data_IF_238915840098
#
_entry.id   IF_238915840098
#
_cell.length_a   1.000
_cell.length_b   1.000
_cell.length_c   1.000
_cell.angle_alpha   90.00
_cell.angle_beta   90.00
_cell.angle_gamma   90.00
#
_symmetry.space_group_name_H-M   'P 1'
#
loop_
_entity.id
_entity.type
_entity.pdbx_description
1 polymer ?
#
# COMPACT_ATOMS: atom_id res chain seq x y z
N UNK A 1 41.37 52.17 -0.84
CA UNK A 1 40.35 51.49 0.17
C UNK A 1 38.86 51.07 -0.37
N UNK A 2 37.82 50.41 -0.81
CA UNK A 2 36.57 49.99 -0.17
C UNK A 2 36.25 48.75 -0.84
N UNK A 3 35.59 47.56 -0.13
CA UNK A 3 35.24 46.43 -0.85
C UNK A 3 34.12 46.61 -1.23
N UNK A 4 33.41 45.85 -2.08
CA UNK A 4 31.98 45.21 -2.00
C UNK A 4 31.73 44.49 -2.46
N UNK A 5 31.58 43.69 -0.91
CA UNK A 5 31.00 42.22 -0.55
C UNK A 5 29.56 41.80 -0.90
N UNK A 6 28.63 41.37 -1.99
CA UNK A 6 27.43 41.65 -2.60
C UNK A 6 27.42 40.02 -1.47
N UNK A 7 26.39 40.31 -0.44
CA UNK A 7 25.64 39.24 -0.10
C UNK A 7 24.89 38.63 -0.61
N UNK A 8 24.61 37.31 -1.51
CA UNK A 8 24.11 36.66 -1.89
C UNK A 8 22.88 36.51 -0.55
N UNK A 9 21.52 37.35 -0.38
CA UNK A 9 20.51 36.42 0.24
C UNK A 9 20.23 35.21 -0.23
N UNK A 10 20.67 33.76 -0.16
CA UNK A 10 19.98 32.49 -0.80
C UNK A 10 18.83 32.74 0.10
N UNK A 11 18.02 32.70 -0.58
CA UNK A 11 16.23 32.28 -0.21
C UNK A 11 16.10 31.12 -0.01
N UNK A 12 16.69 30.60 1.16
CA UNK A 12 17.00 29.44 1.65
C UNK A 12 15.29 28.77 1.86
N UNK A 13 14.06 29.54 1.85
CA UNK A 13 13.20 28.87 1.92
C UNK A 13 12.59 28.44 0.68
N UNK A 14 13.17 28.73 -0.36
CA UNK A 14 12.77 28.65 -1.76
C UNK A 14 13.61 27.49 -2.10
N UNK A 15 14.47 26.94 -1.57
CA UNK A 15 15.74 26.06 -1.91
C UNK A 15 14.83 24.85 -1.14
N UNK A 16 14.08 24.99 0.35
CA UNK A 16 13.97 24.01 0.95
C UNK A 16 12.31 23.65 0.32
N UNK A 17 11.56 24.26 0.16
CA UNK A 17 10.53 23.97 -0.60
C UNK A 17 10.59 23.21 -1.97
N UNK A 18 11.76 23.27 -3.04
CA UNK A 18 12.15 23.14 -3.57
C UNK A 18 12.45 21.39 -3.39
N UNK A 19 13.68 21.57 -2.53
CA UNK A 19 13.75 19.56 -2.14
C UNK A 19 13.13 18.96 -2.10
N UNK A 20 12.09 19.67 -0.81
CA UNK A 20 11.09 19.04 -0.16
C UNK A 20 10.23 18.45 -1.11
N UNK A 21 9.77 18.71 -2.33
CA UNK A 21 8.94 18.76 -3.41
C UNK A 21 9.58 17.37 -4.58
N UNK A 22 11.21 17.87 -4.16
CA UNK A 22 11.97 16.57 -5.23
C UNK A 22 11.81 15.27 -4.42
N UNK A 23 11.90 15.75 -2.88
CA UNK A 23 12.15 14.43 -2.50
C UNK A 23 10.67 13.70 -2.62
N UNK A 24 9.27 13.90 -2.35
CA UNK A 24 8.43 13.60 -2.19
C UNK A 24 8.05 12.93 -3.55
N UNK A 25 8.23 13.77 -5.25
CA UNK A 25 8.40 13.30 -6.12
C UNK A 25 9.06 11.98 -6.39
N UNK A 26 10.46 11.85 -5.73
CA UNK A 26 11.39 10.67 -5.66
C UNK A 26 10.87 9.20 -5.05
N UNK A 27 9.82 9.93 -3.94
CA UNK A 27 9.22 8.77 -2.71
C UNK A 27 8.10 8.14 -3.54
N UNK A 28 7.08 9.14 -4.58
CA UNK A 28 6.15 8.63 -4.99
C UNK A 28 6.51 7.80 -6.10
N UNK A 29 7.80 8.69 -7.43
CA UNK A 29 8.75 7.55 -7.85
C UNK A 29 8.85 6.22 -7.63
N UNK A 30 9.36 6.23 -6.20
CA UNK A 30 9.90 5.02 -5.69
C UNK A 30 8.99 4.03 -5.30
N UNK A 31 7.85 4.34 -4.87
CA UNK A 31 6.37 3.49 -4.70
C UNK A 31 6.02 3.17 -6.06
N UNK A 32 6.06 3.90 -7.16
CA UNK A 32 5.71 3.46 -8.44
C UNK A 32 6.72 2.56 -9.25
N UNK A 33 7.92 2.64 -9.09
CA UNK A 33 8.77 2.19 -10.04
C UNK A 33 9.16 0.28 -9.75
N UNK A 34 8.74 -0.47 -8.39
CA UNK A 34 9.02 -1.70 -8.00
C UNK A 34 6.96 -2.30 -8.76
N UNK A 35 7.20 -2.87 -10.02
CA UNK A 35 6.14 -3.86 -10.24
C UNK A 35 6.46 -4.90 -9.41
N UNK A 36 5.60 -4.53 -8.04
CA UNK A 36 5.56 -5.02 -6.71
C UNK A 36 5.17 -6.61 -7.32
N UNK A 37 5.63 -7.78 -7.17
CA UNK A 37 5.15 -8.72 -7.25
C UNK A 37 5.71 -9.58 -6.21
N UNK A 38 4.29 -10.00 -5.45
CA UNK A 38 4.64 -10.77 -4.46
C UNK A 38 4.11 -12.17 -4.54
N UNK A 39 4.80 -13.21 -3.69
CA UNK A 39 4.07 -14.24 -3.82
C UNK A 39 3.77 -14.69 -2.17
N UNK A 40 2.65 -14.69 -2.22
CA UNK A 40 1.91 -15.17 -0.42
C UNK A 40 0.72 -15.75 -0.49
N UNK A 41 0.53 -16.30 0.93
CA UNK A 41 -0.08 -17.34 1.14
C UNK A 41 -1.42 -16.59 1.54
N UNK A 42 -2.63 -17.12 1.40
CA UNK A 42 -3.74 -16.33 2.25
C UNK A 42 -4.34 -16.97 3.47
N UNK A 43 -4.31 -16.38 4.34
CA UNK A 43 -4.63 -17.03 5.99
C UNK A 43 -5.83 -16.59 6.63
N UNK A 44 -6.39 -15.52 6.21
CA UNK A 44 -7.72 -15.31 6.11
C UNK A 44 -8.55 -14.14 5.10
N UNK A 45 -9.61 -14.15 4.65
CA UNK A 45 -10.38 -13.77 3.64
C UNK A 45 -11.60 -12.82 4.90
N UNK A 46 -11.83 -11.18 5.15
CA UNK A 46 -12.88 -11.03 5.84
C UNK A 46 -13.52 -10.69 4.86
N UNK A 47 -15.07 -10.60 5.27
CA UNK A 47 -16.21 -10.65 4.25
C UNK A 47 -15.89 -9.20 3.08
N UNK A 48 -16.75 -9.45 1.93
CA UNK A 48 -16.64 -8.07 1.12
C UNK A 48 -17.70 -7.12 1.85
N UNK A 49 -16.63 -5.61 1.59
CA UNK A 49 -17.33 -4.27 2.58
C UNK A 49 -17.78 -3.62 1.24
N UNK A 50 -18.53 -2.51 1.70
CA UNK A 50 -18.94 -1.72 0.44
C UNK A 50 -18.06 -0.18 0.92
N UNK A 51 -17.09 0.78 0.41
CA UNK A 51 -16.85 2.10 0.96
C UNK A 51 -17.45 2.84 -0.28
N UNK A 52 -18.16 4.03 0.47
CA UNK A 52 -18.78 5.12 -0.52
C UNK A 52 -17.54 6.15 -0.27
N UNK A 53 -17.04 6.67 -1.25
CA UNK A 53 -16.48 8.28 -1.21
C UNK A 53 -16.87 8.77 -1.88
N UNK A 54 -17.43 10.00 -1.77
CA UNK A 54 -17.82 11.24 -3.17
C UNK A 54 -18.78 10.62 -3.91
N UNK A 55 -19.53 9.99 -3.48
CA UNK A 55 -20.52 9.43 -4.76
C UNK A 55 -20.15 8.42 -5.53
N UNK A 56 -19.03 7.63 -5.21
CA UNK A 56 -18.36 6.57 -6.08
C UNK A 56 -18.50 5.52 -4.71
N UNK A 57 -19.42 4.33 -4.85
CA UNK A 57 -19.67 2.92 -4.12
C UNK A 57 -18.49 2.07 -4.81
N UNK A 58 -17.28 1.33 -4.17
CA UNK A 58 -16.21 0.67 -4.12
C UNK A 58 -16.55 -0.91 -3.95
N UNK A 59 -16.44 -2.06 -3.67
CA UNK A 59 -16.35 -3.43 -3.04
C UNK A 59 -15.06 -3.33 -2.67
N UNK A 60 -14.70 -4.30 -1.50
CA UNK A 60 -13.26 -4.39 -1.12
C UNK A 60 -13.53 -5.24 0.15
N UNK A 61 -12.09 -6.24 -0.10
CA UNK A 61 -12.07 -7.18 1.00
C UNK A 61 -10.13 -6.81 1.99
N UNK A 62 -10.34 -7.14 2.91
CA UNK A 62 -9.04 -6.90 3.81
C UNK A 62 -8.64 -8.47 3.76
N UNK A 63 -7.82 -9.34 3.14
CA UNK A 63 -7.06 -10.02 3.09
C UNK A 63 -5.75 -10.51 3.73
N UNK A 64 -5.56 -11.47 5.10
CA UNK A 64 -4.60 -11.30 5.13
C UNK A 64 -3.62 -12.38 4.63
N UNK A 65 -2.28 -12.00 4.12
CA UNK A 65 -1.96 -12.82 3.67
C UNK A 65 -0.28 -12.71 4.12
N UNK A 66 0.49 -13.71 4.13
CA UNK A 66 1.84 -13.37 4.31
C UNK A 66 2.65 -14.60 3.84
N UNK A 67 4.40 -13.88 3.81
CA UNK A 67 5.26 -15.19 3.56
C UNK A 67 6.27 -15.50 4.20
N UNK A 68 7.37 -16.17 3.96
CA UNK A 68 7.98 -16.22 4.97
C UNK A 68 8.78 -15.23 5.92
N UNK A 69 8.97 -14.03 5.54
CA UNK A 69 8.91 -12.84 6.23
C UNK A 69 8.65 -11.91 6.96
N UNK A 70 7.09 -12.42 7.12
CA UNK A 70 5.94 -11.79 7.84
C UNK A 70 4.77 -12.08 6.88
N UNK A 71 3.64 -11.97 7.81
CA UNK A 71 2.26 -10.90 7.73
C UNK A 71 1.99 -9.98 7.26
N UNK A 72 0.92 -9.33 6.40
CA UNK A 72 0.27 -8.24 6.13
C UNK A 72 -1.23 -8.19 5.52
N UNK A 73 -1.90 -7.09 5.81
CA UNK A 73 -2.77 -7.23 4.51
C UNK A 73 -2.67 -6.80 3.38
N UNK A 74 -3.48 -7.28 2.79
CA UNK A 74 -4.25 -7.16 1.33
C UNK A 74 -5.47 -6.50 1.21
N UNK A 75 -5.61 -4.89 0.83
CA UNK A 75 -6.61 -4.68 0.17
C UNK A 75 -7.20 -5.07 -1.29
N UNK A 76 -8.16 -5.69 -1.75
CA UNK A 76 -8.43 -6.42 -2.75
C UNK A 76 -9.78 -5.53 -3.27
N UNK A 77 -9.45 -4.15 -4.12
CA UNK A 77 -10.65 -3.60 -4.61
C UNK A 77 -11.10 -4.22 -5.84
N UNK A 78 -12.43 -4.06 -5.78
CA UNK A 78 -13.63 -4.57 -6.83
C UNK A 78 -13.64 -5.50 -7.75
N UNK A 79 -12.69 -6.80 -7.34
CA UNK A 79 -12.53 -7.86 -7.43
C UNK A 79 -13.27 -8.84 -6.58
N UNK A 80 -13.61 -9.70 -7.56
CA UNK A 80 -14.86 -10.93 -6.42
C UNK A 80 -13.87 -11.45 -5.27
N UNK A 81 -13.85 -11.69 -4.33
CA UNK A 81 -13.17 -12.10 -3.26
C UNK A 81 -13.30 -13.76 -3.59
N UNK A 82 -14.38 -14.53 -4.46
CA UNK A 82 -14.30 -15.55 -5.24
C UNK A 82 -12.90 -16.23 -5.96
N UNK A 83 -11.99 -15.32 -6.51
CA UNK A 83 -10.54 -15.79 -6.72
C UNK A 83 -9.62 -16.23 -5.86
N UNK A 84 -9.78 -15.58 -4.80
CA UNK A 84 -8.72 -15.67 -3.38
C UNK A 84 -9.56 -17.00 -2.72
N UNK A 85 -8.34 -17.83 -1.88
CA UNK A 85 -8.87 -19.10 -1.30
C UNK A 85 -7.65 -19.32 -0.15
N UNK A 86 -8.51 -19.20 1.25
CA UNK A 86 -7.67 -19.47 2.20
C UNK A 86 -6.23 -20.72 2.08
N UNK A 87 -5.26 -20.73 2.61
CA UNK A 87 -4.45 -21.72 2.59
C UNK A 87 -3.68 -22.18 1.02
N UNK A 88 -4.31 -21.37 0.26
CA UNK A 88 -3.50 -21.10 -1.20
C UNK A 88 -2.54 -20.21 -1.27
N UNK A 89 -1.24 -20.29 -2.00
CA UNK A 89 -0.39 -19.16 -2.76
C UNK A 89 -0.64 -18.59 -3.40
N UNK A 90 -0.95 -17.38 -4.04
CA UNK A 90 -0.71 -16.74 -5.00
C UNK A 90 0.08 -15.66 -5.72
N UNK A 91 0.82 -15.63 -7.04
CA UNK A 91 1.45 -15.17 -7.68
C UNK A 91 0.71 -13.45 -7.60
N UNK A 92 0.87 -11.96 -7.19
CA UNK A 92 0.21 -11.03 -7.19
C UNK A 92 1.19 -10.38 -7.64
N UNK A 93 0.92 -9.36 -8.94
CA UNK A 93 1.80 -7.86 -9.48
C UNK A 93 0.88 -7.00 -9.93
N UNK A 94 1.51 -5.94 -9.90
CA UNK A 94 1.07 -4.56 -9.83
C UNK A 94 0.38 -4.37 -8.73
N UNK A 95 0.95 -4.45 -7.68
CA UNK A 95 -0.05 -3.93 -6.20
C UNK A 95 0.63 -2.58 -5.60
N UNK A 96 0.37 -2.01 -4.96
CA UNK A 96 0.32 -0.67 -4.39
C UNK A 96 0.75 -0.82 -3.08
N UNK A 97 1.61 -0.33 -2.27
CA UNK A 97 2.31 -0.33 -0.92
C UNK A 97 1.47 0.95 -0.29
N UNK A 98 1.19 0.68 0.93
CA UNK A 98 1.00 1.82 1.74
C UNK A 98 1.60 1.72 2.89
N UNK A 99 2.23 3.06 4.06
CA UNK A 99 2.59 2.86 5.35
C UNK A 99 1.19 3.79 5.92
N UNK A 100 0.97 2.46 6.73
CA UNK A 100 0.22 2.91 8.32
C UNK A 100 0.35 2.51 9.38
N UNK A 101 0.44 3.51 10.26
CA UNK A 101 0.98 3.20 11.67
C UNK A 101 1.94 2.25 12.00
N UNK A 102 3.02 2.28 11.18
CA UNK A 102 4.34 1.40 11.13
C UNK A 102 4.22 0.17 10.64
N UNK A 103 2.79 -0.24 9.86
CA UNK A 103 2.82 -1.77 9.04
C UNK A 103 2.61 -0.96 7.86
N UNK A 104 3.42 -1.88 6.62
CA UNK A 104 2.80 -1.92 5.32
C UNK A 104 1.37 -2.32 4.90
N UNK A 105 0.51 -2.20 4.35
CA UNK A 105 -0.45 -2.23 3.67
C UNK A 105 -0.40 -2.37 2.13
N UNK A 106 -0.86 -3.38 1.56
CA UNK A 106 -0.76 -4.08 0.70
C UNK A 106 -2.50 -3.58 -0.42
N UNK A 107 -2.29 -2.67 -1.28
CA UNK A 107 -3.71 -2.74 -2.12
C UNK A 107 -3.78 -3.31 -4.30
N UNK A 108 -4.84 -3.75 -4.03
CA UNK A 108 -4.72 -4.12 -5.55
C UNK A 108 -4.91 -2.68 -6.34
N UNK A 109 -4.58 -2.63 -7.98
CA UNK A 109 -4.96 -1.89 -8.91
C UNK A 109 -6.05 -2.42 -9.62
N UNK A 110 -6.51 -1.37 -10.66
CA UNK A 110 -7.07 -1.96 -11.75
C UNK A 110 -6.30 -2.75 -12.64
N UNK A 111 -4.95 -2.73 -12.66
CA UNK A 111 -3.86 -3.47 -13.69
C UNK A 111 -3.18 -4.71 -12.59
N UNK A 112 -4.10 -5.11 -11.67
CA UNK A 112 -3.16 -5.94 -10.59
C UNK A 112 -4.05 -7.42 -11.39
N UNK A 113 -2.74 -8.55 -11.60
CA UNK A 113 -2.65 -9.21 -11.56
C UNK A 113 -2.24 -10.80 -10.75
N UNK A 114 -3.57 -11.29 -10.74
CA UNK A 114 -3.59 -12.44 -9.04
C UNK A 114 -3.43 -13.91 -10.01
N UNK A 115 -2.70 -14.69 -9.83
CA UNK A 115 -2.61 -15.85 -10.03
C UNK A 115 -1.93 -16.88 -8.92
N UNK A 116 -2.86 -18.23 -9.52
CA UNK A 116 -2.46 -19.11 -8.10
C UNK A 116 -1.20 -19.84 -8.76
N UNK A 117 -1.00 -19.52 -7.49
CA UNK A 117 1.22 -20.02 -7.23
C UNK A 117 1.23 -21.28 -7.41
N UNK A 118 2.07 -22.39 -7.97
CA UNK A 118 2.78 -23.82 -8.04
C UNK A 118 3.72 -24.33 -7.18
N UNK A 119 3.43 -23.24 -6.55
CA UNK A 119 4.51 -23.03 -5.31
C UNK A 119 3.75 -22.92 -3.99
N UNK A 120 3.57 -23.84 -2.82
CA UNK A 120 3.02 -23.52 -1.25
C UNK A 120 4.32 -22.50 -0.65
N UNK A 121 3.64 -21.43 -0.17
CA UNK A 121 4.41 -20.69 0.92
C UNK A 121 3.92 -21.41 2.02
N UNK A 122 4.69 -21.23 3.56
CA UNK A 122 4.49 -21.06 4.82
C UNK A 122 4.86 -19.95 5.42
N UNK A 123 3.44 -19.22 5.65
CA UNK A 123 3.74 -18.11 6.09
C UNK A 123 3.98 -18.05 7.63
N UNK A 124 5.20 -16.92 8.04
CA UNK A 124 5.58 -16.56 9.04
C UNK A 124 4.24 -15.95 10.02
N UNK A 125 3.85 -16.46 10.74
CA UNK A 125 2.23 -15.82 11.20
C UNK A 125 3.00 -15.28 13.00
N UNK A 126 3.95 -15.57 13.57
CA UNK A 126 4.73 -14.91 14.73
C UNK A 126 3.59 -13.77 15.33
N UNK A 127 3.88 -12.46 14.10
CA UNK A 127 3.31 -10.91 14.30
C UNK A 127 1.89 -10.99 14.14
N UNK A 128 1.13 -12.28 13.79
CA UNK A 128 -0.52 -12.05 13.24
C UNK A 128 -0.70 -11.36 14.06
N UNK A 129 -1.12 -11.87 15.98
CA UNK A 129 -1.53 -10.89 16.77
C UNK A 129 -1.72 -9.31 16.64
N UNK A 130 -0.57 -8.76 16.04
CA UNK A 130 -0.28 -7.02 16.23
C UNK A 130 -1.35 -6.52 15.19
N UNK A 131 -1.63 -7.80 14.01
CA UNK A 131 -1.93 -7.39 12.88
C UNK A 131 -3.62 -6.68 12.99
N UNK A 132 -3.88 -8.28 13.66
CA UNK A 132 -5.38 -8.43 13.54
C UNK A 132 -6.13 -8.11 14.11
N UNK A 133 -5.12 -6.87 15.07
CA UNK A 133 -5.88 -6.01 16.06
C UNK A 133 -6.29 -4.34 15.49
N UNK A 134 -5.92 -4.25 14.30
CA UNK A 134 -6.62 -2.99 13.25
C UNK A 134 -7.87 -2.72 13.45
N UNK A 135 -8.43 -1.96 13.92
CA UNK A 135 -9.78 -1.64 14.68
C UNK A 135 -10.54 -1.38 12.91
N UNK A 136 -12.09 -0.44 13.16
CA UNK A 136 -13.12 -1.02 11.95
C UNK A 136 -12.30 1.15 12.05
N UNK A 137 -12.11 1.67 12.74
CA UNK A 137 -11.64 2.97 12.71
C UNK A 137 -10.50 3.33 11.36
N UNK A 138 -9.43 2.13 11.86
CA UNK A 138 -8.58 2.03 10.47
C UNK A 138 -8.60 2.15 9.30
N UNK A 139 -9.53 0.83 9.88
CA UNK A 139 -10.17 0.15 8.52
C UNK A 139 -10.74 0.96 7.43
N UNK A 140 -11.20 2.03 7.93
CA UNK A 140 -11.57 3.24 6.79
C UNK A 140 -10.56 4.39 6.54
N UNK A 141 -9.78 4.76 7.66
CA UNK A 141 -9.01 5.70 7.39
C UNK A 141 -8.10 4.87 6.00
N UNK A 142 -7.50 3.30 6.06
CA UNK A 142 -7.04 2.75 5.36
C UNK A 142 -7.56 3.20 3.77
N UNK A 143 -8.49 2.29 3.62
CA UNK A 143 -9.52 2.85 2.50
C UNK A 143 -9.04 3.66 1.74
N UNK A 144 -9.77 4.91 2.74
CA UNK A 144 -9.80 6.41 1.87
C UNK A 144 -8.42 6.83 1.54
N UNK A 145 -7.35 5.92 1.97
CA UNK A 145 -6.03 6.55 1.86
C UNK A 145 -5.91 5.66 0.48
N UNK A 146 -6.03 4.46 0.20
CA UNK A 146 -5.65 3.80 -0.54
C UNK A 146 -6.57 4.09 -1.90
N UNK A 147 -7.87 4.69 -1.59
CA UNK A 147 -8.81 5.27 -3.15
C UNK A 147 -7.86 6.84 -3.55
N UNK A 148 -7.53 7.65 -2.49
CA UNK A 148 -7.25 8.96 -3.10
C UNK A 148 -6.03 8.73 -3.83
N UNK A 149 -5.18 7.92 -3.73
CA UNK A 149 -3.95 7.10 -4.52
C UNK A 149 -4.18 7.15 -6.07
N UNK A 150 -5.65 6.33 -6.06
CA UNK A 150 -6.34 5.47 -7.40
C UNK A 150 -6.76 6.73 -8.39
N UNK A 151 -6.65 7.79 -7.45
CA UNK A 151 -7.13 8.75 -8.86
C UNK A 151 -6.20 10.05 -9.48
N UNK A 152 -4.85 9.64 -8.58
CA UNK A 152 -4.15 10.34 -9.46
C UNK A 152 -3.21 9.61 -10.52
#
# INVERSE_FOLDING_TARGET
MQSWSKHQTINVDFQLQTTLNEILSIKDSLMSIESNSIRVSIIDIRPAENFDNDGVTRSYNFVLIGDETGTTFLVVLDLAPEVLKTEYTYDITKIRRKNFNETYILSTTIDTHISLSKSTINPNIDDISKIMNIDLVDVKTIITAVMEFEQQ
#
